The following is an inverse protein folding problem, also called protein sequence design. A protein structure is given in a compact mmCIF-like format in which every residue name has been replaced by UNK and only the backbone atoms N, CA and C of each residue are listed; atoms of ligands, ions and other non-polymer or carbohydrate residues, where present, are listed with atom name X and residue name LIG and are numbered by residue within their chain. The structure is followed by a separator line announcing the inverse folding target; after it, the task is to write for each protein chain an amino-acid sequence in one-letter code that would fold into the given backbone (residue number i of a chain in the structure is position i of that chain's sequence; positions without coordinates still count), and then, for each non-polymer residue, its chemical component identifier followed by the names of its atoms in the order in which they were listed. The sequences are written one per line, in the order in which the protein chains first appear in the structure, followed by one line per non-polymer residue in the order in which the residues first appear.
data_IF_316311332495
#
_entry.id   IF_316311332495
#
_cell.length_a   1.000
_cell.length_b   1.000
_cell.length_c   1.000
_cell.angle_alpha   90.00
_cell.angle_beta   90.00
_cell.angle_gamma   90.00
#
_symmetry.space_group_name_H-M   'P 1'
#
loop_
_entity.id
_entity.type
_entity.pdbx_description
1 polymer ?
#
# COMPACT_ATOMS: atom_id res chain seq x y z
N UNK A 1 -11.98 -0.90 12.51
CA UNK A 1 -12.49 -0.89 11.22
C UNK A 1 -11.32 -0.63 10.47
N UNK A 2 -10.96 -1.80 9.81
CA UNK A 2 -9.70 -2.33 8.96
C UNK A 2 -9.76 -1.27 7.24
N UNK A 3 -10.23 -0.24 6.91
CA UNK A 3 -10.27 0.38 6.39
C UNK A 3 -9.69 1.83 6.88
N UNK A 4 -8.60 2.36 6.19
CA UNK A 4 -7.91 3.28 7.20
C UNK A 4 -8.31 4.57 6.12
N UNK A 5 -8.64 4.40 5.08
CA UNK A 5 -8.91 5.84 3.99
C UNK A 5 -9.75 5.54 2.92
N UNK A 6 -10.80 6.77 2.50
CA UNK A 6 -11.45 6.31 1.62
C UNK A 6 -10.87 7.46 0.30
N UNK A 7 -10.71 7.13 -0.60
CA UNK A 7 -10.51 8.12 -2.13
C UNK A 7 -10.89 7.61 -3.37
N UNK A 8 -10.78 8.85 -4.02
CA UNK A 8 -11.87 8.96 -5.25
C UNK A 8 -10.75 9.48 -6.42
N UNK A 9 -10.26 8.50 -7.11
CA UNK A 9 -9.29 8.65 -8.25
C UNK A 9 -9.57 7.68 -9.11
N UNK A 10 -9.42 8.23 -10.49
CA UNK A 10 -9.06 7.53 -11.44
C UNK A 10 -8.19 6.42 -11.51
N UNK A 11 -7.09 7.09 -11.58
CA UNK A 11 -5.64 6.34 -11.46
C UNK A 11 -4.82 6.53 -10.85
N UNK A 12 -5.30 6.06 -8.92
CA UNK A 12 -4.46 6.80 -8.02
C UNK A 12 -2.76 6.45 -7.86
N UNK A 13 -2.59 5.22 -8.62
CA UNK A 13 -1.15 5.13 -8.24
C UNK A 13 -0.30 6.05 -9.77
N UNK A 14 -0.99 6.35 -10.46
CA UNK A 14 -0.57 7.50 -11.74
C UNK A 14 -0.82 8.69 -10.45
N UNK A 15 -1.88 9.22 -10.25
CA UNK A 15 -1.66 10.35 -9.23
C UNK A 15 -0.46 10.34 -8.05
N UNK A 16 -0.89 9.33 -7.44
CA UNK A 16 0.13 9.38 -6.05
C UNK A 16 2.00 9.09 -7.19
N UNK A 17 2.32 8.68 -8.26
CA UNK A 17 3.55 8.60 -9.36
C UNK A 17 4.15 10.22 -9.39
N UNK A 18 2.45 11.52 -10.01
CA UNK A 18 3.06 12.22 -10.44
C UNK A 18 3.43 13.43 -9.11
N UNK A 19 2.25 13.01 -7.74
CA UNK A 19 2.53 13.70 -6.94
C UNK A 19 2.44 12.79 -4.94
N UNK A 20 3.56 12.21 -4.85
CA UNK A 20 3.56 11.30 -3.35
C UNK A 20 2.74 11.78 -2.75
N UNK A 21 2.23 13.14 -2.30
CA UNK A 21 1.77 13.65 -1.05
C UNK A 21 -0.02 13.38 -1.52
N UNK A 22 -0.07 12.90 -2.41
CA UNK A 22 -1.58 13.00 -2.66
C UNK A 22 -2.24 12.34 -2.58
N UNK A 23 -3.58 12.51 -1.92
CA UNK A 23 -4.87 11.43 -0.94
C UNK A 23 -4.31 11.46 0.73
N UNK A 24 -3.37 12.33 0.96
CA UNK A 24 -3.10 11.97 2.43
C UNK A 24 -2.87 10.82 3.09
N UNK A 25 -2.33 9.90 1.98
CA UNK A 25 -2.05 8.59 2.82
C UNK A 25 -0.37 8.60 3.47
N UNK A 26 0.19 9.56 3.34
CA UNK A 26 1.55 9.33 4.19
C UNK A 26 1.21 10.79 4.96
N UNK A 27 1.34 10.85 6.28
CA UNK A 27 1.80 12.00 7.22
C UNK A 27 2.84 13.35 6.85
N UNK A 28 2.35 14.24 6.99
CA UNK A 28 3.65 15.27 6.44
C UNK A 28 4.62 15.34 7.68
N UNK A 29 4.64 14.90 8.64
CA UNK A 29 5.59 15.20 9.51
C UNK A 29 7.04 14.27 9.83
N UNK A 30 7.45 14.00 8.31
CA UNK A 30 9.08 13.10 8.59
C UNK A 30 9.04 12.77 7.30
N UNK A 31 8.42 12.72 5.89
CA UNK A 31 8.60 12.46 4.77
C UNK A 31 9.27 13.13 3.68
N UNK A 32 10.66 13.17 3.21
CA UNK A 32 10.68 13.09 1.54
C UNK A 32 10.39 11.69 0.75
N UNK A 33 9.32 12.12 0.29
CA UNK A 33 8.87 11.15 -0.77
C UNK A 33 9.20 11.60 -2.12
N UNK A 34 10.13 9.67 -2.35
CA UNK A 34 10.52 9.74 -3.94
C UNK A 34 9.66 8.50 -4.62
N UNK A 35 9.44 8.72 -5.69
CA UNK A 35 9.50 7.38 -6.63
C UNK A 35 10.30 6.22 -6.95
N UNK A 36 10.41 5.49 -6.44
CA UNK A 36 11.44 4.86 -6.84
C UNK A 36 11.23 3.37 -7.70
N UNK A 37 10.04 2.93 -7.87
CA UNK A 37 10.26 2.67 -9.18
C UNK A 37 8.37 1.98 -9.06
N UNK A 38 8.12 2.34 -10.67
CA UNK A 38 6.60 2.16 -10.92
C UNK A 38 6.22 0.35 -12.41
N UNK A 39 5.36 0.14 -11.24
CA UNK A 39 4.91 -1.22 -12.73
C UNK A 39 3.34 -1.03 -13.29
N UNK A 40 3.21 -0.99 -14.32
CA UNK A 40 1.68 -0.60 -14.83
C UNK A 40 1.06 -1.73 -14.74
N UNK A 41 1.86 -2.82 -15.36
CA UNK A 41 0.90 -4.04 -15.60
C UNK A 41 0.60 -4.80 -14.44
N UNK A 42 1.76 -4.26 -12.95
CA UNK A 42 1.16 -5.54 -11.97
C UNK A 42 0.40 -4.29 -10.74
N UNK A 43 0.02 -3.26 -11.55
CA UNK A 43 -0.57 -2.25 -11.04
C UNK A 43 0.06 -1.73 -9.35
N UNK A 44 1.44 -1.68 -9.14
CA UNK A 44 1.77 -1.12 -8.35
C UNK A 44 3.03 -0.36 -8.50
N UNK A 45 3.59 0.77 -7.27
CA UNK A 45 3.73 1.99 -6.82
C UNK A 45 4.98 1.48 -5.63
N UNK A 46 6.70 1.61 -6.14
CA UNK A 46 7.07 1.90 -4.94
C UNK A 46 7.69 2.95 -4.32
N UNK A 47 7.43 3.99 -3.80
CA UNK A 47 8.06 4.68 -2.69
C UNK A 47 9.20 4.64 -1.45
N UNK A 48 9.82 5.21 -1.88
CA UNK A 48 10.98 5.45 -0.74
C UNK A 48 11.08 6.94 -0.33
N UNK A 49 11.10 6.47 1.59
CA UNK A 49 10.81 7.54 2.14
C UNK A 49 12.08 7.65 3.26
N UNK A 50 12.14 8.98 3.27
CA UNK A 50 13.18 9.42 4.16
C UNK A 50 12.51 9.69 5.40
N UNK A 51 13.01 9.25 6.70
CA UNK A 51 12.78 9.58 8.10
C UNK A 51 13.92 9.57 9.12
N UNK A 52 14.06 11.23 8.67
CA UNK A 52 15.37 11.48 10.32
C UNK A 52 16.51 10.74 9.65
N UNK A 53 16.54 10.75 8.57
CA UNK A 53 17.80 10.37 7.77
C UNK A 53 18.37 8.70 7.73
N UNK A 54 17.19 7.81 8.25
CA UNK A 54 16.77 6.48 7.22
C UNK A 54 16.32 6.85 6.24
N UNK A 55 16.53 5.07 5.93
CA UNK A 55 15.35 5.20 4.53
C UNK A 55 14.26 3.47 4.37
N UNK A 56 13.27 4.12 4.49
CA UNK A 56 11.66 3.49 4.29
C UNK A 56 11.55 3.43 3.16
N UNK A 57 10.39 2.59 2.77
CA UNK A 57 9.78 1.66 1.70
C UNK A 57 8.38 1.85 1.58
N UNK A 58 7.40 2.31 0.91
CA UNK A 58 6.28 2.08 0.73
C UNK A 58 6.02 0.98 -0.55
N UNK A 59 5.04 -0.28 -0.11
CA UNK A 59 4.60 -0.79 -1.59
C UNK A 59 3.38 -0.52 -1.44
N UNK A 60 2.98 -0.26 -2.39
CA UNK A 60 1.29 0.22 -3.07
C UNK A 60 0.62 -0.17 -4.15
N UNK A 61 -0.18 -0.89 -3.79
CA UNK A 61 -0.97 -2.09 -4.70
C UNK A 61 -2.06 -1.49 -5.17
N UNK A 62 -2.85 -1.51 -6.18
CA UNK A 62 -4.08 -1.21 -6.61
C UNK A 62 -4.78 -2.38 -7.43
N UNK A 63 -5.70 -2.65 -6.81
CA UNK A 63 -6.83 -3.82 -7.33
C UNK A 63 -8.26 -3.26 -7.33
N UNK A 64 -8.57 -3.91 -8.48
CA UNK A 64 -10.39 -3.54 -8.14
C UNK A 64 -10.92 -4.65 -7.70
N UNK A 65 -10.66 -5.60 -7.43
CA UNK A 65 -10.97 -6.34 -6.79
C UNK A 65 -9.60 -7.57 -5.90
N UNK A 66 -10.35 -7.15 -4.38
CA UNK A 66 -9.47 -7.65 -3.45
C UNK A 66 -10.19 -9.17 -3.10
N UNK A 67 -10.21 -10.03 -3.47
CA UNK A 67 -10.18 -11.56 -2.92
C UNK A 67 -8.87 -12.14 -2.18
N UNK A 68 -9.73 -13.10 -1.54
CA UNK A 68 -8.40 -13.56 -0.68
C UNK A 68 -7.68 -14.88 -1.58
N UNK A 69 -7.64 -14.97 -2.48
CA UNK A 69 -6.67 -15.55 -3.72
C UNK A 69 -5.70 -14.34 -3.72
N UNK A 70 -6.73 -12.94 -4.74
CA UNK A 70 -5.49 -12.35 -4.51
C UNK A 70 -4.69 -11.56 -3.84
N UNK A 71 -4.96 -11.24 -2.37
CA UNK A 71 -4.61 -11.14 -0.82
C UNK A 71 -3.28 -11.89 -1.04
N UNK A 72 -3.53 -13.36 -1.04
CA UNK A 72 -1.97 -14.01 -1.22
C UNK A 72 -1.06 -13.76 -2.20
N UNK A 73 -1.79 -13.46 -3.36
CA UNK A 73 -0.77 -12.84 -4.49
C UNK A 73 -0.01 -11.71 -4.19
N UNK A 74 -0.78 -10.59 -3.56
CA UNK A 74 0.01 -9.32 -3.39
C UNK A 74 1.25 -9.42 -2.00
N UNK A 75 0.52 -10.69 -1.13
CA UNK A 75 1.75 -10.53 -0.11
C UNK A 75 2.60 -11.39 -0.60
N UNK A 76 2.55 -12.60 -1.62
CA UNK A 76 3.75 -12.92 -2.17
C UNK A 76 4.61 -11.94 -3.21
N UNK A 77 4.13 -10.74 -3.43
CA UNK A 77 4.88 -9.97 -4.14
C UNK A 77 5.31 -9.40 -3.15
N UNK A 78 4.72 -8.58 -1.58
CA UNK A 78 5.07 -7.85 -1.04
C UNK A 78 6.48 -8.44 -0.49
N UNK A 79 6.48 -9.79 -0.34
CA UNK A 79 7.95 -10.53 0.13
C UNK A 79 8.79 -10.62 -0.45
N UNK A 80 8.85 -10.94 -1.96
CA UNK A 80 9.97 -10.64 -3.29
C UNK A 80 10.20 -9.11 -3.14
N UNK A 81 9.75 -8.16 -2.77
CA UNK A 81 9.93 -6.49 -2.68
C UNK A 81 10.77 -6.41 -1.42
N UNK A 82 10.39 -6.93 -0.39
CA UNK A 82 11.33 -7.08 1.01
C UNK A 82 12.54 -7.53 0.48
N UNK A 83 12.27 -8.76 0.30
CA UNK A 83 14.06 -9.39 0.41
C UNK A 83 14.53 -8.68 -1.15
N UNK A 84 14.39 -8.20 -2.25
CA UNK A 84 15.09 -7.18 -2.46
C UNK A 84 15.55 -5.73 -2.87
N UNK A 85 14.63 -5.75 -1.74
CA UNK A 85 14.93 -4.30 -0.84
C UNK A 85 16.12 -4.12 0.59
N UNK A 86 15.68 -5.51 0.58
CA UNK A 86 16.61 -5.65 2.06
C UNK A 86 18.23 -6.26 2.00
N UNK A 87 18.55 -5.72 0.74
CA UNK A 87 19.91 -6.09 0.58
C UNK A 87 21.05 -5.42 1.22
N UNK A 88 21.53 -6.16 2.66
CA UNK A 88 22.37 -5.93 3.67
C UNK A 88 21.59 -5.40 4.61
N UNK A 89 20.74 -5.10 4.88
CA UNK A 89 19.98 -3.94 6.03
C UNK A 89 18.11 -4.30 6.36
N UNK A 90 17.57 -4.53 7.21
CA UNK A 90 16.18 -4.53 7.35
C UNK A 90 15.81 -3.13 7.44
N UNK A 91 14.95 -2.55 6.24
CA UNK A 91 14.35 -1.15 6.34
C UNK A 91 13.12 -1.72 6.10
N UNK A 92 12.03 -0.64 7.29
CA UNK A 92 10.71 -0.94 7.15
C UNK A 92 9.99 -0.64 6.07
N UNK A 93 9.27 -0.99 5.38
CA UNK A 93 8.86 -1.57 4.13
C UNK A 93 7.38 -1.88 4.49
N UNK A 94 6.54 -0.61 4.03
CA UNK A 94 5.15 -0.15 4.20
C UNK A 94 4.44 -1.09 3.32
N UNK A 95 3.13 -1.69 3.53
CA UNK A 95 2.33 -2.78 2.46
C UNK A 95 1.03 -1.64 2.53
N UNK A 96 0.72 -0.91 1.53
CA UNK A 96 -0.67 0.00 1.65
C UNK A 96 -1.17 -0.87 0.14
N UNK A 97 -2.98 -1.58 -0.09
CA UNK A 97 -3.32 -1.85 -0.86
C UNK A 97 -4.81 -0.88 -1.08
N UNK A 98 -4.83 -0.65 -2.21
CA UNK A 98 -6.21 0.24 -2.90
C UNK A 98 -7.05 -0.21 -3.69
N UNK A 99 -7.78 -0.28 -2.98
CA UNK A 99 -8.94 -1.40 -3.68
C UNK A 99 -9.87 -0.85 -4.34
N UNK A 100 -10.84 -1.18 -4.75
CA UNK A 100 -12.49 -0.76 -5.21
C UNK A 100 -13.51 -2.06 -4.61
N UNK A 101 -13.00 -2.97 -4.00
CA UNK A 101 -14.31 -4.08 -3.92
C UNK A 101 -13.24 -5.12 -3.67
N UNK A 102 -13.89 -5.61 -2.00
CA UNK A 102 -12.97 -6.54 -1.14
C UNK A 102 -14.08 -8.05 -1.01
N UNK A 103 -13.73 -8.98 -0.98
CA UNK A 103 -14.06 -9.84 0.34
C UNK A 103 -14.02 -9.73 1.74
N UNK A 104 -15.22 -10.03 2.30
CA UNK A 104 -15.13 -9.43 4.17
C UNK A 104 -14.24 -10.49 4.96
N UNK A 105 -13.93 -11.34 4.22
CA UNK A 105 -12.60 -12.57 4.98
C UNK A 105 -11.45 -11.63 4.48
N UNK A 106 -10.79 -11.19 3.52
CA UNK A 106 -9.38 -10.31 3.38
C UNK A 106 -9.94 -9.08 4.58
N UNK A 107 -11.03 -8.96 5.29
CA UNK A 107 -10.20 -8.27 6.55
C UNK A 107 -10.27 -8.71 7.66
N UNK A 108 -10.61 -9.89 7.72
CA UNK A 108 -10.18 -10.76 9.12
C UNK A 108 -8.71 -11.33 8.99
N UNK A 109 -8.38 -11.41 7.35
CA UNK A 109 -6.87 -11.79 7.66
C UNK A 109 -5.89 -10.78 7.45
N UNK A 110 -6.71 -9.38 7.31
CA UNK A 110 -5.64 -8.20 7.69
C UNK A 110 -5.48 -8.15 9.12
N UNK A 111 -6.55 -7.97 9.76
CA UNK A 111 -6.92 -7.74 11.14
C UNK A 111 -5.58 -8.76 11.93
N UNK A 112 -6.33 -10.02 11.83
CA UNK A 112 -4.90 -11.26 12.30
C UNK A 112 -3.43 -11.15 12.18
N UNK A 113 -2.94 -10.69 11.14
CA UNK A 113 -1.47 -10.42 10.46
C UNK A 113 -1.49 -9.08 11.09
N UNK A 114 -2.38 -8.33 11.52
CA UNK A 114 -1.93 -6.58 12.48
C UNK A 114 -1.72 -6.73 13.16
N UNK A 115 -2.42 -7.59 14.15
CA UNK A 115 -2.78 -8.34 15.46
C UNK A 115 -1.40 -8.89 15.95
N UNK A 116 -0.91 -10.29 15.13
CA UNK A 116 0.34 -11.44 15.35
C UNK A 116 1.64 -10.40 15.13
N UNK A 117 1.54 -9.52 14.16
CA UNK A 117 2.73 -9.04 14.10
C UNK A 117 2.93 -7.12 13.92
N UNK A 118 2.02 -6.68 15.27
CA UNK A 118 2.22 -5.68 16.12
C UNK A 118 3.63 -5.11 16.39
N UNK A 119 4.59 -5.57 15.76
CA UNK A 119 5.71 -5.27 16.12
C UNK A 119 6.44 -4.63 14.57
N UNK A 120 5.88 -4.43 13.08
CA UNK A 120 5.60 -4.60 12.03
C UNK A 120 4.87 -3.23 11.56
N UNK A 121 5.06 -2.65 10.63
CA UNK A 121 4.00 -1.88 10.18
C UNK A 121 3.02 -2.56 9.62
N UNK A 122 1.83 -2.09 9.83
CA UNK A 122 0.26 -2.64 9.75
C UNK A 122 -0.06 -2.29 8.24
N UNK A 123 -0.41 -3.73 7.74
CA UNK A 123 -1.14 -3.41 5.95
C UNK A 123 -2.37 -2.79 6.33
N UNK A 124 -2.20 -1.82 5.38
CA UNK A 124 -2.86 -0.79 5.06
C UNK A 124 -3.94 -0.69 4.15
N UNK A 125 -5.31 -0.67 4.36
CA UNK A 125 -6.29 -1.31 3.65
C UNK A 125 -6.69 0.48 3.17
N UNK A 126 -7.11 0.81 1.74
CA UNK A 126 -7.47 2.54 1.62
C UNK A 126 -8.97 2.02 0.69
N UNK A 127 -10.08 1.99 0.74
CA UNK A 127 -10.78 2.24 -0.38
C UNK A 127 -10.88 2.94 -1.53
N UNK A 128 -10.48 2.83 -2.60
CA UNK A 128 -11.00 4.07 -3.78
C UNK A 128 -12.51 3.72 -4.25
N UNK A 129 -13.63 4.55 -4.01
CA UNK A 129 -14.85 5.12 -4.10
C UNK A 129 -15.03 5.71 -5.47
N UNK A 130 -14.59 5.71 -6.25
CA UNK A 130 -14.45 6.11 -7.82
C UNK A 130 -15.72 6.12 -8.27
N UNK A 131 -16.49 4.46 -8.25
CA UNK A 131 -17.61 3.92 -8.79
C UNK A 131 -18.61 3.59 -7.99
N UNK A 132 -18.48 4.24 -6.86
CA UNK A 132 -19.78 4.65 -5.30
C UNK A 132 -20.39 5.80 -5.97
N UNK A 133 -20.14 7.01 -6.48
CA UNK A 133 -20.46 8.37 -6.49
C UNK A 133 -21.02 8.70 -7.46
N UNK A 134 -21.39 7.54 -8.89
CA UNK A 134 -22.60 7.47 -9.68
C UNK A 134 -23.74 7.55 -9.35
N UNK A 135 -24.26 7.40 -8.57
CA UNK A 135 -25.77 7.06 -8.51
C UNK A 135 -26.52 8.71 -7.94
#
# INVERSE_FOLDING_TARGET
MCIERIITDQNPLLTLMNNPYAHDIFDEADFQLEVFEMNEEKRYLIIRKRINGTIGYAFIVERDFLSVEEMRTVYSQYKKVVVRLSNGNFRDVELIIIYRKVDEEVFEIVKEYNQKYSHRPPIRLILNAKDLMNF
#
